data_IF_876750111371
#
_entry.id   IF_876750111371
#
_cell.length_a   1.000
_cell.length_b   1.000
_cell.length_c   1.000
_cell.angle_alpha   90.00
_cell.angle_beta   90.00
_cell.angle_gamma   90.00
#
_symmetry.space_group_name_H-M   'P 1'
#
loop_
_entity.id
_entity.type
_entity.pdbx_description
1 polymer ?
#
# COMPACT_ATOMS: atom_id res chain seq x y z
N UNK A 1 0.87 -3.77 4.50
CA UNK A 1 0.92 -4.95 4.08
C UNK A 1 -0.68 -5.41 4.57
N UNK A 2 -1.33 -5.20 5.96
CA UNK A 2 -3.07 -5.17 6.18
C UNK A 2 -3.46 -4.81 5.19
N UNK A 3 -3.58 -2.97 4.60
CA UNK A 3 -4.12 -2.23 3.99
C UNK A 3 -4.42 -2.73 2.40
N UNK A 4 -3.19 -3.30 2.09
CA UNK A 4 -3.01 -4.09 0.26
C UNK A 4 -4.37 -5.53 0.78
N UNK A 5 -4.13 -6.12 1.36
CA UNK A 5 -5.09 -7.41 1.32
C UNK A 5 -6.04 -7.15 1.87
N UNK A 6 -6.45 -6.15 2.41
CA UNK A 6 -7.85 -5.56 2.80
C UNK A 6 -8.68 -4.88 1.65
N UNK A 7 -8.20 -4.69 0.52
CA UNK A 7 -8.48 -3.30 -0.66
C UNK A 7 -8.94 -2.21 -0.10
N UNK A 8 -8.32 -1.70 1.38
CA UNK A 8 -8.10 -0.33 1.60
C UNK A 8 -7.53 0.49 1.19
N UNK A 9 -7.13 1.69 0.42
CA UNK A 9 -6.45 2.43 0.21
C UNK A 9 -5.60 3.32 1.37
N UNK A 10 -4.54 4.00 0.85
CA UNK A 10 -3.47 4.53 2.31
C UNK A 10 -3.39 5.82 1.99
N UNK A 11 -3.53 6.91 2.58
CA UNK A 11 -3.03 8.27 3.26
C UNK A 11 -1.95 7.73 3.84
N UNK A 12 -0.54 8.12 2.87
CA UNK A 12 0.77 7.59 2.98
C UNK A 12 1.25 8.94 3.80
N UNK A 13 1.71 8.78 4.86
CA UNK A 13 2.26 9.76 5.93
C UNK A 13 2.96 9.23 6.59
N UNK A 14 4.88 9.06 5.94
CA UNK A 14 5.88 8.78 6.83
C UNK A 14 6.39 9.55 7.44
N UNK A 15 6.53 8.95 8.76
CA UNK A 15 7.35 9.75 10.04
C UNK A 15 8.75 9.02 10.09
N UNK A 16 9.56 7.68 9.99
CA UNK A 16 10.56 7.67 10.10
C UNK A 16 11.35 5.97 9.35
N UNK A 17 12.26 6.08 8.91
CA UNK A 17 12.67 4.54 8.54
C UNK A 17 12.45 4.03 7.04
N UNK A 18 12.08 3.21 7.05
CA UNK A 18 11.56 2.51 5.96
C UNK A 18 10.35 3.18 5.18
N UNK A 19 9.55 3.63 6.41
CA UNK A 19 8.27 4.44 5.85
C UNK A 19 8.74 4.98 4.48
N UNK A 20 9.55 5.93 4.39
CA UNK A 20 9.48 7.17 2.85
C UNK A 20 9.58 6.03 1.66
N UNK A 21 10.44 5.00 1.68
CA UNK A 21 10.39 3.96 1.01
C UNK A 21 9.09 3.20 0.62
N UNK A 22 8.50 2.90 1.51
CA UNK A 22 6.88 2.18 1.57
C UNK A 22 5.64 3.57 1.17
N UNK A 23 5.76 4.58 1.54
CA UNK A 23 5.41 5.82 0.97
C UNK A 23 5.47 5.68 -0.37
N UNK A 24 6.86 5.91 -1.37
CA UNK A 24 7.18 5.72 -2.21
C UNK A 24 6.62 4.94 -2.91
N UNK A 25 7.01 3.34 -2.46
CA UNK A 25 5.70 1.94 -3.50
C UNK A 25 4.44 2.07 -3.44
N UNK A 26 3.76 2.17 -2.14
CA UNK A 26 2.75 2.35 -1.87
C UNK A 26 1.57 3.54 -3.18
N UNK A 27 2.65 4.92 -3.13
CA UNK A 27 1.33 5.83 -4.18
C UNK A 27 2.03 6.23 -5.50
N UNK A 28 3.67 5.63 -5.73
CA UNK A 28 3.91 5.83 -7.22
C UNK A 28 4.18 4.19 -7.88
N UNK A 29 4.29 2.95 -7.41
CA UNK A 29 4.35 1.68 -7.71
C UNK A 29 3.13 0.88 -7.86
N UNK A 30 2.21 1.04 -6.79
CA UNK A 30 1.27 0.42 -6.41
C UNK A 30 0.29 0.87 -6.96
N UNK A 31 0.14 2.47 -6.75
CA UNK A 31 -1.11 3.69 -6.71
C UNK A 31 -2.28 3.12 -6.08
N UNK A 32 -1.81 2.42 -4.98
CA UNK A 32 -3.31 2.28 -3.80
C UNK A 32 -2.90 3.43 -2.76
N UNK A 33 -2.40 4.29 -3.05
CA UNK A 33 -2.55 5.08 -1.68
C UNK A 33 -2.20 7.05 -2.51
N UNK A 34 -2.19 7.77 -1.90
CA UNK A 34 -2.06 9.30 -1.55
C UNK A 34 -1.06 9.71 -0.56
N UNK A 35 -0.18 10.30 -1.10
CA UNK A 35 1.02 10.96 -0.36
C UNK A 35 0.80 12.00 0.46
N UNK A 36 0.50 12.77 1.59
CA UNK A 36 0.50 13.44 2.60
C UNK A 36 1.70 14.14 2.38
N UNK A 37 1.83 15.86 2.12
CA UNK A 37 2.62 16.62 1.72
C UNK A 37 2.59 17.81 2.94
N UNK A 38 3.53 17.99 3.60
CA UNK A 38 3.57 19.43 4.64
C UNK A 38 3.10 20.52 3.25
N UNK A 39 3.11 22.20 3.99
CA UNK A 39 2.38 23.58 3.44
C UNK A 39 3.50 23.42 2.03
N UNK A 40 5.20 22.98 2.16
CA UNK A 40 6.34 23.55 1.25
C UNK A 40 5.96 22.49 -0.03
N UNK A 41 5.65 21.71 0.14
CA UNK A 41 5.19 20.84 -0.96
C UNK A 41 6.32 19.03 -0.60
N UNK A 42 7.07 19.70 1.02
CA UNK A 42 7.91 18.48 1.13
C UNK A 42 7.15 17.60 2.10
N UNK A 43 7.90 16.12 1.85
CA UNK A 43 7.65 14.81 2.77
C UNK A 43 7.78 15.04 4.25
N UNK A 44 8.46 16.29 4.43
CA UNK A 44 8.92 17.05 5.99
C UNK A 44 8.11 17.70 6.15
N UNK A 45 7.76 18.22 7.57
CA UNK A 45 7.17 19.56 7.91
C UNK A 45 5.82 19.85 8.49
N UNK A 46 5.49 20.77 8.98
CA UNK A 46 4.34 21.02 9.18
C UNK A 46 2.75 20.58 8.06
N UNK A 47 2.32 19.55 8.92
CA UNK A 47 1.10 19.39 7.68
C UNK A 47 -0.19 20.21 8.35
N UNK A 48 -0.86 21.19 8.32
CA UNK A 48 -1.99 22.00 8.71
C UNK A 48 -3.70 21.03 8.41
N UNK A 49 -4.08 21.15 9.43
CA UNK A 49 -5.78 20.39 9.86
C UNK A 49 -6.41 20.47 8.38
N UNK A 50 -6.53 21.45 7.91
CA UNK A 50 -7.01 21.87 6.59
C UNK A 50 -6.78 21.07 5.70
N UNK A 51 -5.57 20.69 5.26
CA UNK A 51 -4.87 19.96 4.38
C UNK A 51 -5.14 18.47 4.64
N UNK A 52 -4.98 18.29 5.68
CA UNK A 52 -5.57 16.37 6.14
C UNK A 52 -6.71 16.36 5.91
N UNK A 53 -7.95 17.44 6.14
CA UNK A 53 -9.10 17.20 5.54
C UNK A 53 -9.41 17.54 4.48
N UNK A 54 -8.66 18.11 3.49
CA UNK A 54 -9.03 18.28 2.36
C UNK A 54 -8.51 16.77 1.27
N UNK A 55 -7.28 15.99 2.05
CA UNK A 55 -6.63 14.76 1.51
C UNK A 55 -7.46 14.03 1.51
N UNK A 56 -8.02 14.00 3.08
CA UNK A 56 -9.30 12.90 3.50
C UNK A 56 -10.29 12.88 2.52
N UNK A 57 -11.11 13.89 2.52
CA UNK A 57 -12.00 14.47 1.24
C UNK A 57 -12.36 13.85 0.16
N UNK A 58 -10.30 14.27 -0.54
CA UNK A 58 -10.20 13.70 -1.79
C UNK A 58 -10.26 12.15 -1.71
N UNK A 59 -9.17 11.65 -0.62
CA UNK A 59 -9.09 10.10 -1.11
C UNK A 59 -10.69 9.41 -0.68
N UNK A 60 -11.65 10.16 -0.43
CA UNK A 60 -12.93 9.34 0.09
C UNK A 60 -13.73 9.45 -1.31
N UNK A 61 -14.16 11.02 -1.51
CA UNK A 61 -14.88 11.61 -2.15
C UNK A 61 -14.41 11.53 -3.70
N UNK A 62 -13.46 11.69 -3.99
CA UNK A 62 -12.65 12.59 -4.77
C UNK A 62 -12.48 11.43 -6.04
N UNK A 63 -12.15 12.09 -7.69
CA UNK A 63 -11.94 11.39 -8.38
C UNK A 63 -10.78 10.82 -8.63
N UNK A 64 -9.37 11.62 -7.89
CA UNK A 64 -8.50 10.62 -7.71
C UNK A 64 -8.31 9.38 -6.34
N UNK A 65 -9.43 9.95 -5.76
CA UNK A 65 -9.68 9.24 -4.32
C UNK A 65 -10.20 7.78 -4.96
N UNK A 66 -11.18 7.78 -5.93
CA UNK A 66 -11.68 6.51 -6.77
C UNK A 66 -10.96 6.22 -7.73
N UNK A 67 -10.11 6.50 -8.22
CA UNK A 67 -9.02 5.85 -8.68
C UNK A 67 -7.99 5.02 -8.27
N UNK A 68 -7.55 5.56 -7.20
CA UNK A 68 -6.59 4.72 -5.98
C UNK A 68 -7.48 3.41 -5.17
N UNK A 69 -8.42 4.10 -4.86
CA UNK A 69 -9.62 2.86 -3.94
C UNK A 69 -10.08 1.59 -5.41
N UNK A 70 -10.07 2.00 -6.33
CA UNK A 70 -10.24 0.90 -7.71
C UNK A 70 -9.22 -0.13 -7.99
N UNK A 71 -8.09 1.02 -7.91
CA UNK A 71 -6.15 0.26 -7.49
C UNK A 71 -6.46 -0.87 -6.19
N UNK A 72 -7.06 0.11 -5.37
CA UNK A 72 -6.45 -0.86 -3.72
C UNK A 72 -7.35 -2.18 -4.02
N UNK A 73 -8.46 -2.36 -4.90
CA UNK A 73 -9.40 -3.47 -4.85
C UNK A 73 -8.44 -4.63 -5.68
N UNK A 74 -7.56 -4.06 -6.95
CA UNK A 74 -6.99 -4.68 -7.98
C UNK A 74 -5.81 -5.58 -7.24
N UNK A 75 -5.00 -4.54 -6.48
CA UNK A 75 -3.61 -4.76 -5.99
C UNK A 75 -3.93 -6.07 -4.84
N UNK A 76 -5.17 -5.96 -4.07
CA UNK A 76 -5.77 -6.44 -2.97
C UNK A 76 -6.16 -8.02 -3.69
N UNK A 77 -6.75 -8.16 -4.27
CA UNK A 77 -7.75 -9.05 -4.89
C UNK A 77 -6.32 -9.77 -5.81
N UNK A 78 -5.14 -9.76 -6.45
CA UNK A 78 -3.93 -10.25 -6.25
C UNK A 78 -3.25 -10.79 -5.56
N UNK A 79 -2.75 -9.92 -4.34
CA UNK A 79 -2.24 -10.22 -3.09
C UNK A 79 -3.40 -11.53 -2.58
N UNK A 80 -4.85 -11.35 -2.58
CA UNK A 80 -5.10 -12.78 -2.37
C UNK A 80 -4.98 -14.07 -3.19
N UNK A 81 -5.09 -13.58 -4.26
CA UNK A 81 -4.59 -14.68 -5.08
C UNK A 81 -3.46 -15.45 -4.78
N UNK A 82 -2.46 -14.73 -5.11
CA UNK A 82 -0.96 -14.92 -4.14
C UNK A 82 -0.85 -16.20 -3.58
N UNK A 83 -1.64 -16.26 -2.47
CA UNK A 83 -1.92 -16.61 -1.40
C UNK A 83 -2.80 -17.97 -1.09
N UNK A 84 -4.08 -17.99 -2.10
CA UNK A 84 -4.86 -19.27 -2.31
C UNK A 84 -3.45 -19.94 -2.55
N UNK A 85 -4.40 -21.45 -2.57
CA UNK A 85 -3.98 -22.92 -2.55
C UNK A 85 -3.66 -22.87 -4.19
N UNK A 86 -2.28 -22.95 -4.76
CA UNK A 86 -1.46 -23.38 -6.14
C UNK A 86 -1.28 -21.83 -6.55
N UNK A 87 -1.57 -20.48 -5.17
CA UNK A 87 -0.81 -19.23 -5.41
C UNK A 87 0.62 -19.29 -5.98
N UNK A 88 1.02 -17.73 -6.58
CA UNK A 88 2.48 -17.81 -6.06
C UNK A 88 2.60 -18.00 -4.50
N UNK A 89 2.75 -17.21 -4.08
CA UNK A 89 3.10 -17.25 -2.79
C UNK A 89 2.76 -18.46 -2.11
N UNK A 90 2.29 -18.84 -2.16
CA UNK A 90 1.89 -20.11 -1.74
C UNK A 90 2.53 -21.54 -2.54
N UNK A 91 2.92 -21.50 -3.36
CA UNK A 91 4.02 -22.35 -3.91
C UNK A 91 5.48 -21.77 -3.85
N UNK A 92 5.54 -20.87 -3.67
CA UNK A 92 7.27 -20.03 -3.03
C UNK A 92 7.35 -20.76 -1.52
N UNK A 93 6.06 -21.08 -0.94
CA UNK A 93 6.16 -21.25 0.70
C UNK A 93 6.59 -22.54 0.85
N UNK A 94 5.81 -23.58 -0.60
CA UNK A 94 6.24 -24.51 -0.42
C UNK A 94 7.60 -25.18 -0.74
N UNK A 95 8.06 -24.70 -1.85
CA UNK A 95 9.31 -24.75 -2.63
C UNK A 95 10.28 -24.19 -1.53
N UNK A 96 10.36 -23.53 -0.41
CA UNK A 96 10.94 -23.06 0.45
C UNK A 96 10.61 -24.33 1.72
N UNK A 97 9.74 -24.54 2.10
CA UNK A 97 9.84 -26.01 2.95
C UNK A 97 10.15 -27.18 2.19
N UNK A 98 10.38 -27.61 1.11
CA UNK A 98 10.89 -28.61 0.86
C UNK A 98 12.41 -28.49 0.28
N UNK A 99 12.55 -27.28 0.66
CA UNK A 99 14.45 -26.86 0.54
C UNK A 99 14.91 -26.92 2.03
N UNK A 100 14.33 -26.81 2.69
CA UNK A 100 14.54 -26.65 3.92
C UNK A 100 14.78 -27.59 4.83
N UNK A 101 13.69 -28.63 4.21
CA UNK A 101 13.48 -29.81 5.06
C UNK A 101 14.32 -31.35 4.31
N UNK A 102 14.50 -30.80 3.11
CA UNK A 102 15.62 -31.71 2.52
C UNK A 102 16.32 -32.41 3.37
N UNK A 103 16.73 -33.10 4.25
CA UNK A 103 17.80 -33.45 5.11
C UNK A 103 18.89 -34.16 3.95
N UNK A 104 20.14 -33.08 4.15
CA UNK A 104 21.51 -33.68 3.64
C UNK A 104 21.84 -34.90 3.79
#
# INVERSE_FOLDING_TARGET
MESVCASVPILAWPMAADQYLNARMVVEHLGVGVRVLARNGSVRGFVSSRSVENMVRELMEGEKGKEVRNKAKEVGEAARMAMEEGGSSWRSLDLLIEEVCRKN
#
